data_IF_623819180306
#
_entry.id   IF_623819180306
#
_cell.length_a   1.000
_cell.length_b   1.000
_cell.length_c   1.000
_cell.angle_alpha   90.00
_cell.angle_beta   90.00
_cell.angle_gamma   90.00
#
_symmetry.space_group_name_H-M   'P 1'
#
loop_
_entity.id
_entity.type
_entity.pdbx_description
1 polymer ?
#
# COMPACT_ATOMS: atom_id res chain seq x y z
N UNK A 1 2.10 7.92 1.98
CA UNK A 1 2.35 6.78 2.02
C UNK A 1 2.25 6.01 3.12
N UNK A 2 2.73 6.92 4.57
CA UNK A 2 2.80 6.15 5.71
C UNK A 2 1.11 5.91 5.67
N UNK A 3 0.01 6.46 5.54
CA UNK A 3 -0.96 5.85 5.90
C UNK A 3 -1.52 4.88 5.51
N UNK A 4 -0.58 4.41 4.03
CA UNK A 4 -1.15 3.14 3.18
C UNK A 4 -0.22 1.87 3.86
N UNK A 5 0.66 2.36 3.97
CA UNK A 5 1.71 1.08 4.88
C UNK A 5 1.23 0.94 6.74
N UNK A 6 0.50 1.61 6.84
CA UNK A 6 -0.40 1.55 8.85
C UNK A 6 -1.18 0.55 7.75
N UNK A 7 -2.75 0.92 6.96
CA UNK A 7 -3.11 0.26 6.57
C UNK A 7 -3.16 -1.49 6.15
N UNK A 8 -1.40 -1.47 5.55
CA UNK A 8 -1.03 -3.00 5.35
C UNK A 8 -0.80 -3.86 6.91
N UNK A 9 -0.15 -2.90 7.52
CA UNK A 9 -0.16 -3.65 9.10
C UNK A 9 -1.09 -4.00 9.93
N UNK A 10 -1.73 -3.06 9.50
CA UNK A 10 -3.35 -3.42 10.32
C UNK A 10 -3.97 -4.59 9.80
N UNK A 11 -3.62 -4.61 8.47
CA UNK A 11 -4.66 -6.07 7.70
C UNK A 11 -3.61 -6.96 7.89
N UNK A 12 -2.11 -6.99 8.56
CA UNK A 12 -1.46 -8.20 8.77
C UNK A 12 -1.63 -8.64 10.05
N UNK A 13 -1.59 -7.39 11.10
CA UNK A 13 -2.18 -7.79 12.31
C UNK A 13 -3.72 -8.69 12.60
N UNK A 14 -4.58 -8.08 11.88
CA UNK A 14 -5.99 -8.77 11.75
C UNK A 14 -5.88 -10.13 11.41
N UNK A 15 -4.67 -10.26 10.23
CA UNK A 15 -4.52 -11.76 9.61
C UNK A 15 -3.73 -12.49 10.79
N UNK A 16 -3.18 -11.73 11.00
CA UNK A 16 -2.05 -13.03 12.79
C UNK A 16 -2.93 -13.05 13.50
N UNK A 17 -4.20 -12.25 14.49
CA UNK A 17 -5.04 -12.90 15.17
C UNK A 17 -6.25 -12.94 14.78
N UNK A 18 -6.12 -13.83 13.43
CA UNK A 18 -7.55 -14.72 12.43
C UNK A 18 -8.58 -13.56 12.57
N UNK A 19 -8.39 -12.00 13.09
CA UNK A 19 -9.85 -11.37 12.64
C UNK A 19 -10.07 -10.88 11.04
N UNK A 20 -11.23 -10.63 10.69
CA UNK A 20 -11.44 -9.66 9.46
C UNK A 20 -11.38 -8.24 9.33
N UNK A 21 -10.37 -7.98 8.70
CA UNK A 21 -9.79 -6.75 8.31
C UNK A 21 -10.57 -5.93 7.17
N UNK A 22 -11.65 -5.29 7.71
CA UNK A 22 -12.88 -4.40 6.58
C UNK A 22 -12.74 -2.84 6.36
N UNK A 23 -12.02 -2.32 6.17
CA UNK A 23 -11.40 -0.94 5.78
C UNK A 23 -12.87 -0.06 4.86
N UNK A 24 -13.09 0.81 5.68
CA UNK A 24 -13.89 1.47 4.75
C UNK A 24 -13.39 2.98 4.38
N UNK A 25 -14.50 3.59 3.45
CA UNK A 25 -13.79 4.76 3.11
C UNK A 25 -15.02 5.81 3.08
N UNK A 26 -15.08 6.82 3.05
CA UNK A 26 -15.90 7.64 3.16
C UNK A 26 -16.22 8.16 1.51
N UNK A 27 -17.08 8.06 0.94
CA UNK A 27 -17.86 8.85 -0.96
C UNK A 27 -18.78 9.77 -1.01
N UNK A 28 -19.28 10.59 -1.35
CA UNK A 28 -20.10 11.47 -2.08
C UNK A 28 -21.13 10.78 -2.68
N UNK A 29 -22.35 10.67 -2.51
CA UNK A 29 -23.05 9.40 -3.48
C UNK A 29 -24.53 10.74 -3.85
N UNK A 30 -25.22 10.97 -5.12
CA UNK A 30 -26.38 11.38 -4.99
C UNK A 30 -27.56 10.41 -4.15
N UNK A 31 -28.46 11.17 -3.49
CA UNK A 31 -29.52 10.07 -2.49
C UNK A 31 -30.70 10.38 -3.38
N UNK A 32 -31.72 9.55 -3.25
CA UNK A 32 -32.98 9.95 -4.26
C UNK A 32 -33.83 11.33 -4.27
N UNK A 33 -33.24 12.08 -3.50
CA UNK A 33 -33.50 13.37 -3.75
C UNK A 33 -33.06 14.42 -4.52
N UNK A 34 -31.71 13.31 -4.81
CA UNK A 34 -30.94 14.71 -5.68
C UNK A 34 -30.13 15.28 -4.89
N UNK A 35 -29.72 14.93 -3.57
CA UNK A 35 -28.35 15.97 -2.57
C UNK A 35 -27.59 14.62 -3.14
N UNK A 36 -25.96 15.59 -2.83
CA UNK A 36 -25.24 14.87 -2.17
C UNK A 36 -24.67 14.64 -0.54
N UNK A 37 -24.80 13.33 -0.72
CA UNK A 37 -24.76 12.60 1.08
C UNK A 37 -23.12 12.09 1.10
N UNK A 38 -22.42 12.36 2.14
CA UNK A 38 -21.67 11.31 2.56
C UNK A 38 -21.95 9.85 3.05
N UNK A 39 -21.96 8.86 2.18
CA UNK A 39 -22.03 7.73 2.46
C UNK A 39 -20.51 6.83 2.88
N UNK A 40 -20.35 5.87 3.96
CA UNK A 40 -19.12 4.85 4.05
C UNK A 40 -19.58 3.27 3.48
N UNK A 41 -18.26 3.56 2.46
CA UNK A 41 -18.69 2.57 1.76
C UNK A 41 -16.91 1.72 2.00
N UNK A 42 -17.05 -0.04 1.73
CA UNK A 42 -16.15 -0.38 2.16
C UNK A 42 -14.82 -0.42 1.03
N UNK A 43 -13.57 -0.06 1.35
CA UNK A 43 -12.39 -0.10 0.93
C UNK A 43 -11.82 -1.09 0.62
N UNK A 44 -11.51 -1.29 -0.73
CA UNK A 44 -11.04 -2.68 -1.36
C UNK A 44 -9.59 -1.95 -0.71
N UNK A 45 -8.83 -2.98 -0.05
CA UNK A 45 -7.60 -2.27 0.04
C UNK A 45 -6.76 -4.29 -0.62
N UNK A 46 -5.53 -3.66 -1.69
CA UNK A 46 -5.18 -4.71 -1.78
C UNK A 46 -3.64 -5.43 -0.88
N UNK A 47 -3.65 -6.75 -0.68
CA UNK A 47 -2.29 -7.28 0.18
C UNK A 47 -1.04 -6.28 -0.76
N UNK A 48 -0.28 -6.00 -0.54
CA UNK A 48 1.63 -5.94 -0.28
C UNK A 48 2.03 -7.04 -0.46
N UNK A 49 2.09 -8.49 0.58
CA UNK A 49 2.60 -9.54 0.59
C UNK A 49 1.92 -10.29 -0.47
N UNK A 50 3.47 -11.07 -0.71
CA UNK A 50 3.14 -12.59 -1.37
C UNK A 50 4.36 -13.48 -1.25
N UNK A 51 3.80 -14.78 -1.14
CA UNK A 51 5.07 -15.66 -1.09
C UNK A 51 5.64 -15.75 -3.24
N UNK A 52 6.99 -16.14 -2.99
CA UNK A 52 7.78 -16.70 -4.36
C UNK A 52 7.33 -17.76 -4.03
N UNK A 53 8.46 -18.79 -5.69
CA UNK A 53 8.62 -19.90 -5.72
C UNK A 53 8.36 -20.80 -5.09
N UNK A 54 9.68 -20.37 -3.83
CA UNK A 54 10.41 -21.05 -2.94
C UNK A 54 9.53 -21.13 -1.52
N UNK A 55 8.34 -20.51 -1.72
CA UNK A 55 7.61 -20.37 -0.26
C UNK A 55 8.32 -19.11 0.52
N UNK A 56 9.23 -18.29 0.15
CA UNK A 56 9.70 -17.33 0.80
C UNK A 56 8.23 -16.11 0.74
N UNK A 57 8.28 -15.44 1.83
CA UNK A 57 7.36 -13.67 2.27
C UNK A 57 7.91 -13.12 1.75
N UNK A 58 7.70 -12.39 0.50
CA UNK A 58 8.36 -10.95 0.30
C UNK A 58 7.05 -10.14 0.21
N UNK A 59 7.41 -8.62 0.41
CA UNK A 59 6.22 -7.26 0.26
C UNK A 59 7.00 -6.16 -0.38
N UNK A 60 5.77 -5.80 -1.33
CA UNK A 60 6.47 -4.68 -2.03
C UNK A 60 5.41 -3.68 -2.05
N UNK A 61 6.03 -2.38 -2.21
CA UNK A 61 5.71 -1.27 -1.43
C UNK A 61 5.21 -0.64 -2.71
N UNK A 62 4.27 -0.25 -2.89
CA UNK A 62 3.28 0.69 -3.93
C UNK A 62 3.03 1.73 -3.63
N UNK A 63 3.36 2.75 -4.61
CA UNK A 63 3.08 4.19 -4.72
C UNK A 63 2.23 4.40 -5.90
N UNK A 64 1.07 5.26 -5.80
CA UNK A 64 -0.29 5.47 -6.96
C UNK A 64 -0.64 4.33 -7.42
N UNK A 65 -0.58 3.18 -7.01
CA UNK A 65 -0.38 1.96 -7.98
C UNK A 65 0.24 1.07 -8.75
N UNK A 66 1.61 2.08 -8.55
CA UNK A 66 2.85 1.22 -9.23
C UNK A 66 3.89 0.55 -7.86
N UNK A 67 4.32 -0.33 -8.15
CA UNK A 67 5.48 -0.76 -7.37
C UNK A 67 6.55 -0.19 -7.06
N UNK A 68 7.26 -0.03 -5.93
CA UNK A 68 8.77 0.56 -6.02
C UNK A 68 9.63 -0.28 -6.05
N UNK A 69 10.70 0.63 -6.89
CA UNK A 69 12.20 -0.59 -6.73
C UNK A 69 12.86 0.06 -6.18
N UNK A 70 13.54 -0.69 -5.74
CA UNK A 70 14.87 0.03 -4.36
C UNK A 70 15.94 -0.61 -5.08
N UNK A 71 16.27 -0.73 -5.97
CA UNK A 71 17.63 -0.85 -6.52
C UNK A 71 17.34 -1.65 -7.98
N UNK A 72 18.01 -2.01 -8.93
CA UNK A 72 17.71 -2.77 -10.33
C UNK A 72 17.43 -4.21 -9.70
N UNK A 73 16.02 -4.55 -10.35
CA UNK A 73 15.42 -5.39 -10.21
C UNK A 73 14.85 -6.72 -8.95
N UNK A 74 15.01 -5.18 -7.84
CA UNK A 74 14.47 -5.29 -6.56
C UNK A 74 13.39 -4.37 -6.28
N UNK A 75 12.20 -5.59 -6.63
CA UNK A 75 10.94 -4.31 -6.23
C UNK A 75 9.81 -4.91 -5.25
N UNK A 76 10.87 -5.66 -4.31
CA UNK A 76 10.12 -6.35 -3.49
C UNK A 76 11.35 -6.48 -2.08
N UNK A 77 10.89 -6.55 -0.94
CA UNK A 77 11.67 -6.27 0.42
C UNK A 77 11.41 -8.00 0.80
N UNK A 78 12.40 -8.59 1.40
CA UNK A 78 12.40 -10.48 1.73
C UNK A 78 11.93 -9.97 3.01
N UNK A 79 10.86 -10.40 3.86
CA UNK A 79 10.23 -10.92 5.28
C UNK A 79 11.02 -12.23 5.89
N UNK A 80 11.13 -13.05 5.20
CA UNK A 80 11.24 -14.03 5.62
C UNK A 80 9.52 -14.78 5.84
N UNK A 81 9.11 -14.41 7.23
CA UNK A 81 8.16 -15.70 8.06
C UNK A 81 7.19 -14.21 8.21
N UNK A 82 5.80 -14.69 7.95
CA UNK A 82 4.44 -13.41 7.85
C UNK A 82 4.35 -12.85 9.26
N UNK A 83 4.96 -13.84 10.29
CA UNK A 83 5.00 -12.65 11.87
C UNK A 83 5.67 -11.77 12.27
N UNK A 84 7.07 -11.66 10.78
CA UNK A 84 7.60 -11.14 10.65
C UNK A 84 7.40 -9.05 10.02
N UNK A 85 6.00 -9.47 9.25
CA UNK A 85 6.19 -8.77 8.22
C UNK A 85 5.58 -7.34 9.07
N UNK A 86 5.01 -6.79 10.63
CA UNK A 86 4.20 -6.28 11.39
C UNK A 86 5.42 -5.06 11.37
N UNK A 87 6.88 -5.82 11.60
CA UNK A 87 8.37 -5.14 11.90
C UNK A 87 8.72 -4.51 10.91
N UNK A 88 8.75 -5.17 9.36
CA UNK A 88 9.48 -4.80 8.06
C UNK A 88 8.72 -3.91 8.06
N UNK A 89 7.24 -2.97 8.22
CA UNK A 89 6.51 -2.10 8.17
C UNK A 89 6.54 -1.20 8.63
N UNK A 90 6.93 -1.26 10.05
CA UNK A 90 7.55 -0.29 11.24
C UNK A 90 8.95 0.46 10.35
N UNK A 91 9.80 -0.47 10.25
CA UNK A 91 10.86 -0.12 9.52
C UNK A 91 10.84 0.47 8.22
N UNK A 92 9.85 0.39 7.38
CA UNK A 92 9.25 1.24 6.23
C UNK A 92 8.47 2.63 6.68
N UNK A 93 7.80 2.38 7.58
CA UNK A 93 7.40 3.86 7.75
C UNK A 93 8.85 4.82 8.42
N UNK A 94 9.27 4.24 9.46
CA UNK A 94 10.92 4.83 10.07
C UNK A 94 11.12 5.55 8.56
N UNK A 95 11.69 5.22 7.29
CA UNK A 95 12.94 5.51 6.56
C UNK A 95 11.63 5.72 5.73
N UNK A 96 10.53 5.71 5.79
CA UNK A 96 9.33 7.25 4.93
C UNK A 96 9.52 9.10 5.73
N UNK A 97 9.78 8.25 6.94
CA UNK A 97 9.62 9.61 7.42
C UNK A 97 10.83 10.34 7.75
N UNK A 98 12.01 9.43 7.81
CA UNK A 98 13.40 9.86 7.65
C UNK A 98 13.79 10.16 6.37
N UNK A 99 12.32 10.56 5.32
CA UNK A 99 13.01 10.81 3.42
C UNK A 99 14.00 10.05 2.79
N UNK A 100 13.81 8.56 3.56
CA UNK A 100 15.30 7.60 3.12
C UNK A 100 14.56 7.08 1.23
N UNK A 101 13.01 7.45 1.45
CA UNK A 101 12.79 6.85 0.18
C UNK A 101 12.44 7.84 -0.57
N UNK A 102 12.50 9.62 -0.81
CA UNK A 102 12.20 10.13 -1.20
C UNK A 102 12.59 10.08 -2.67
N UNK A 103 13.76 9.86 -3.24
CA UNK A 103 14.47 9.53 -4.17
C UNK A 103 13.40 8.61 -5.03
N UNK A 104 13.27 7.48 -4.67
CA UNK A 104 11.76 6.73 -5.12
C UNK A 104 10.75 7.45 -5.61
N UNK A 105 10.25 8.19 -4.41
CA UNK A 105 8.90 8.35 -4.80
C UNK A 105 9.00 9.42 -5.64
N UNK A 106 10.04 10.20 -5.50
CA UNK A 106 10.33 11.24 -6.44
C UNK A 106 10.29 10.53 -8.07
N UNK A 107 10.91 9.59 -8.59
CA UNK A 107 10.92 9.46 -9.47
C UNK A 107 9.57 8.67 -10.13
N UNK A 108 9.39 7.62 -9.21
CA UNK A 108 7.56 7.52 -9.11
C UNK A 108 6.98 8.45 -9.36
N UNK A 109 6.53 9.26 -8.82
CA UNK A 109 6.01 10.91 -9.30
C UNK A 109 6.44 11.07 -10.38
N UNK A 110 6.98 11.13 -10.82
CA UNK A 110 7.67 11.55 -12.47
C UNK A 110 7.52 10.62 -13.46
N UNK A 111 7.65 9.62 -13.48
CA UNK A 111 6.84 8.43 -14.40
C UNK A 111 5.55 8.34 -14.27
N UNK A 112 4.69 8.54 -13.20
CA UNK A 112 3.31 8.73 -13.27
C UNK A 112 2.78 9.88 -14.15
N UNK A 113 3.18 10.88 -14.20
CA UNK A 113 3.27 12.45 -14.67
C UNK A 113 3.46 12.23 -16.71
N UNK A 114 4.57 11.32 -16.50
CA UNK A 114 4.51 10.74 -17.89
C UNK A 114 3.64 10.10 -18.69
N UNK A 115 2.92 9.16 -17.74
CA UNK A 115 1.99 8.31 -18.26
C UNK A 115 0.88 9.65 -18.57
N UNK A 116 0.55 10.13 -17.83
CA UNK A 116 -1.06 10.90 -17.43
C UNK A 116 -0.70 11.84 -18.76
N UNK A 117 0.35 12.24 -19.23
CA UNK A 117 0.38 12.91 -20.50
C UNK A 117 0.19 12.24 -22.02
N UNK A 118 0.99 11.04 -21.89
CA UNK A 118 0.41 10.13 -22.80
C UNK A 118 -1.11 9.38 -23.18
N UNK A 119 -1.53 9.41 -22.53
CA UNK A 119 -3.09 8.94 -22.20
C UNK A 119 -4.49 9.70 -22.23
N UNK A 120 -3.95 11.36 -22.52
CA UNK A 120 -4.84 11.90 -22.72
C UNK A 120 -4.72 12.52 -24.37
#
# INVERSE_FOLDING_TARGET
>A
MISALTEQKRMVEAKITGQTFAPTHIIRRKNDEGKLVKVEVPKRLRQGWFNDASGKLFFSVRYAGKIIEFAKDKNAIEVGEFSNLPGVLDTLMEAVRAGELDTHLTTATAERRKLLRKAG
#
